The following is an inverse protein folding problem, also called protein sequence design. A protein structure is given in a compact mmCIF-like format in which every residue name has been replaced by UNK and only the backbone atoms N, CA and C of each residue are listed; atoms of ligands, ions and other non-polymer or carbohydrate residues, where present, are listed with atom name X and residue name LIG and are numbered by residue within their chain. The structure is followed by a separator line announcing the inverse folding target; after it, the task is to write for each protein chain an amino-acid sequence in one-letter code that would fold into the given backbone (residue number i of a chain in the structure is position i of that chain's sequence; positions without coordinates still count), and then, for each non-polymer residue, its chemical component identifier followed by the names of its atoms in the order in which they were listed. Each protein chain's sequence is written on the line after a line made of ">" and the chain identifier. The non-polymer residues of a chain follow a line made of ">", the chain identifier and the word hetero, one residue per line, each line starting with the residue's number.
data_IF_984503596352
#
_entry.id   IF_984503596352
#
_cell.length_a   1.000
_cell.length_b   1.000
_cell.length_c   1.000
_cell.angle_alpha   90.00
_cell.angle_beta   90.00
_cell.angle_gamma   90.00
#
_symmetry.space_group_name_H-M   'P 1'
#
loop_
_entity.id
_entity.type
_entity.pdbx_description
1 polymer ?
#
# COMPACT_ATOMS: atom_id res chain seq x y z
N UNK A 1 32.46 -36.23 -14.30
CA UNK A 1 32.35 -35.12 -15.17
C UNK A 1 31.73 -33.76 -13.86
N UNK A 2 32.53 -32.81 -13.04
CA UNK A 2 31.67 -32.26 -12.38
C UNK A 2 31.27 -30.53 -13.70
N UNK A 3 30.17 -30.79 -14.24
CA UNK A 3 29.68 -28.87 -14.86
C UNK A 3 29.95 -27.83 -13.77
N UNK A 4 30.42 -27.09 -13.92
CA UNK A 4 30.09 -25.60 -12.92
C UNK A 4 29.16 -24.98 -13.19
N UNK A 5 28.60 -24.44 -12.56
CA UNK A 5 27.38 -24.10 -12.77
C UNK A 5 27.70 -22.65 -12.86
N UNK A 6 26.97 -21.82 -14.10
CA UNK A 6 27.30 -20.42 -13.74
C UNK A 6 26.78 -19.73 -12.48
N UNK A 7 27.59 -19.33 -11.80
CA UNK A 7 27.35 -18.06 -11.15
C UNK A 7 27.08 -16.99 -11.54
N UNK A 8 25.50 -16.41 -12.50
CA UNK A 8 24.98 -15.57 -13.24
C UNK A 8 24.22 -14.85 -12.83
N UNK A 9 25.15 -13.70 -11.40
CA UNK A 9 24.73 -12.70 -10.42
C UNK A 9 25.21 -11.59 -11.84
N UNK A 10 24.09 -12.09 -12.60
CA UNK A 10 23.53 -10.56 -13.68
C UNK A 10 24.13 -9.33 -13.16
N UNK A 11 25.24 -8.69 -13.83
CA UNK A 11 25.45 -7.56 -13.25
C UNK A 11 24.15 -6.26 -13.27
N UNK A 12 23.98 -6.05 -12.08
CA UNK A 12 22.57 -4.64 -12.00
C UNK A 12 22.70 -4.40 -13.39
N UNK A 13 21.71 -3.39 -13.97
CA UNK A 13 21.82 -2.39 -15.02
C UNK A 13 22.03 -1.29 -14.65
N UNK A 14 23.37 -0.91 -15.28
CA UNK A 14 23.85 0.64 -14.67
C UNK A 14 23.16 1.61 -14.53
N UNK A 15 22.07 1.54 -15.11
CA UNK A 15 20.98 2.50 -15.36
C UNK A 15 20.22 2.51 -14.12
N UNK A 16 19.62 0.99 -13.69
CA UNK A 16 18.99 0.72 -12.50
C UNK A 16 19.72 0.87 -11.20
N UNK A 17 21.23 0.90 -11.17
CA UNK A 17 22.08 0.54 -10.12
C UNK A 17 21.99 2.69 -9.86
N UNK A 18 22.17 3.52 -10.80
CA UNK A 18 21.70 5.11 -10.54
C UNK A 18 21.02 5.34 -10.09
N UNK A 19 19.90 5.11 -10.34
CA UNK A 19 18.37 4.96 -9.81
C UNK A 19 18.22 4.77 -8.75
N UNK A 20 18.92 3.75 -7.99
CA UNK A 20 18.86 2.91 -6.74
C UNK A 20 19.24 3.81 -5.94
N UNK A 21 20.70 4.12 -6.18
CA UNK A 21 21.46 5.43 -5.88
C UNK A 21 20.87 6.39 -5.54
N UNK A 22 20.14 7.16 -6.17
CA UNK A 22 19.60 8.64 -6.52
C UNK A 22 18.26 8.46 -5.00
N UNK A 23 17.41 7.41 -5.34
CA UNK A 23 16.29 6.82 -4.79
C UNK A 23 16.52 6.88 -3.17
N UNK A 24 18.09 6.21 -2.74
CA UNK A 24 18.50 6.34 -1.37
C UNK A 24 18.46 7.28 -1.04
N UNK A 25 19.25 8.69 -1.91
CA UNK A 25 19.65 9.52 -1.19
C UNK A 25 18.35 10.74 -0.97
N UNK A 26 17.58 10.79 -1.29
CA UNK A 26 15.95 10.90 -1.27
C UNK A 26 15.92 10.50 -0.10
N UNK A 27 15.44 9.32 -0.09
CA UNK A 27 15.29 8.73 0.97
C UNK A 27 15.57 9.06 2.18
N UNK A 28 16.94 9.39 2.39
CA UNK A 28 17.78 10.00 3.58
C UNK A 28 17.64 11.31 3.59
N UNK A 29 17.55 12.16 2.68
CA UNK A 29 16.94 13.66 2.51
C UNK A 29 15.50 13.66 3.23
N UNK A 30 14.44 12.69 3.25
CA UNK A 30 13.74 12.88 3.87
C UNK A 30 13.65 12.22 5.37
N UNK A 31 14.54 11.45 5.37
CA UNK A 31 14.61 10.89 6.86
C UNK A 31 15.15 11.49 8.13
N UNK A 32 16.45 13.13 7.21
CA UNK A 32 16.30 14.15 8.47
C UNK A 32 15.48 14.69 8.95
N UNK A 33 14.14 15.38 8.38
CA UNK A 33 13.36 15.86 8.39
C UNK A 33 12.24 15.95 9.79
N UNK A 34 12.23 13.78 10.04
CA UNK A 34 11.55 13.58 11.13
C UNK A 34 12.49 13.72 12.21
N UNK A 35 13.71 14.03 12.02
CA UNK A 35 14.34 13.85 12.87
C UNK A 35 14.70 15.24 13.89
N UNK A 36 14.02 16.49 13.42
CA UNK A 36 14.15 17.29 14.28
C UNK A 36 13.36 17.47 15.02
N UNK A 37 13.89 17.90 16.74
CA UNK A 37 12.86 17.93 17.60
C UNK A 37 12.24 19.30 18.24
N UNK A 38 12.71 20.17 17.56
CA UNK A 38 11.99 22.21 17.40
C UNK A 38 11.27 22.18 16.11
N UNK A 39 9.91 22.39 16.65
CA UNK A 39 9.33 22.16 14.55
C UNK A 39 8.68 24.02 14.88
N UNK A 40 9.55 25.09 14.41
CA UNK A 40 8.92 26.53 13.94
C UNK A 40 8.10 26.60 12.80
N UNK A 41 7.63 27.93 12.44
CA UNK A 41 6.96 28.01 10.93
C UNK A 41 7.98 27.49 9.90
N UNK A 42 9.08 28.22 9.80
CA UNK A 42 10.03 28.34 9.03
C UNK A 42 10.39 26.72 8.72
N UNK A 43 10.68 26.16 9.90
CA UNK A 43 11.04 24.66 9.80
C UNK A 43 9.95 23.61 9.04
N UNK A 44 8.61 24.13 9.41
CA UNK A 44 7.76 23.82 8.66
C UNK A 44 7.45 23.90 7.21
N UNK A 45 7.55 24.97 6.95
CA UNK A 45 7.01 25.42 5.27
C UNK A 45 9.13 24.67 4.36
N UNK A 46 10.11 24.79 5.48
CA UNK A 46 11.33 23.78 4.68
C UNK A 46 11.09 22.47 4.72
N UNK A 47 10.68 21.94 5.17
CA UNK A 47 9.62 20.29 5.18
C UNK A 47 9.51 20.19 4.02
N UNK A 48 7.94 20.91 3.93
CA UNK A 48 7.40 20.89 2.85
C UNK A 48 8.22 20.93 1.88
N UNK A 49 9.28 22.06 0.98
CA UNK A 49 9.73 22.19 0.45
C UNK A 49 10.89 21.16 -0.23
N UNK A 50 11.87 20.56 1.01
CA UNK A 50 12.34 19.32 0.95
C UNK A 50 11.34 18.21 0.68
N UNK A 51 10.22 18.06 1.23
CA UNK A 51 9.37 16.80 0.23
C UNK A 51 9.42 16.81 -1.22
N UNK A 52 9.35 17.64 -1.25
CA UNK A 52 8.37 18.45 -3.04
C UNK A 52 10.27 18.21 -3.79
N UNK A 53 11.27 18.82 -3.44
CA UNK A 53 12.00 18.86 -4.03
C UNK A 53 13.10 16.92 -4.24
N UNK A 54 12.42 16.78 -2.97
CA UNK A 54 13.26 15.30 -3.39
C UNK A 54 12.46 14.17 -3.81
N UNK A 55 10.99 14.55 -3.61
CA UNK A 55 9.82 13.56 -4.75
C UNK A 55 9.60 14.22 -6.41
N UNK A 56 9.62 15.63 -6.66
CA UNK A 56 9.14 15.99 -7.67
C UNK A 56 10.32 14.99 -9.03
N UNK A 57 10.95 14.60 -8.88
CA UNK A 57 11.70 14.15 -10.46
C UNK A 57 11.60 12.97 -10.28
N UNK A 58 10.60 11.96 -9.61
CA UNK A 58 10.13 10.84 -9.22
C UNK A 58 8.70 10.40 -9.69
N UNK A 59 8.08 11.50 -9.75
CA UNK A 59 6.60 11.67 -10.37
C UNK A 59 6.08 11.07 -11.64
N UNK A 60 6.84 11.16 -12.53
CA UNK A 60 7.15 10.80 -14.01
C UNK A 60 6.80 9.13 -13.67
N UNK A 61 7.65 8.51 -13.08
CA UNK A 61 7.88 7.42 -12.90
C UNK A 61 6.85 6.93 -12.08
N UNK A 62 6.04 7.16 -11.11
CA UNK A 62 4.87 7.03 -9.95
C UNK A 62 4.12 6.96 -11.28
N UNK A 63 3.57 7.77 -12.12
CA UNK A 63 2.54 7.77 -13.23
C UNK A 63 2.61 6.77 -14.07
N UNK A 64 3.87 6.38 -14.82
CA UNK A 64 4.23 5.02 -15.31
C UNK A 64 3.72 3.91 -14.53
N UNK A 65 4.38 4.12 -12.98
CA UNK A 65 4.03 2.83 -12.35
C UNK A 65 2.17 2.69 -12.22
N UNK A 66 1.50 3.86 -11.78
CA UNK A 66 -0.08 3.79 -11.70
C UNK A 66 -0.17 3.35 -13.24
N UNK A 67 -0.12 3.77 -13.82
CA UNK A 67 -0.87 3.32 -15.41
C UNK A 67 -0.50 2.06 -15.49
N UNK A 68 0.82 0.85 -15.30
CA UNK A 68 1.16 -0.12 -15.49
C UNK A 68 0.29 -1.07 -14.64
N UNK A 69 0.10 -0.52 -13.02
CA UNK A 69 -0.46 -1.27 -12.59
C UNK A 69 -1.81 -2.15 -12.81
N UNK A 70 -2.30 -3.38 -12.11
CA UNK A 70 -2.99 -4.15 -12.67
C UNK A 70 -3.82 -4.07 -11.75
N UNK A 71 -3.83 -3.73 -10.44
CA UNK A 71 -4.26 -3.38 -9.44
C UNK A 71 -5.28 -2.33 -8.92
N UNK A 72 -6.21 -2.48 -8.75
CA UNK A 72 -7.24 -0.97 -8.88
C UNK A 72 -6.69 -0.36 -7.32
N UNK A 73 -6.52 -0.93 -6.14
CA UNK A 73 -6.30 -0.76 -5.01
C UNK A 73 -5.36 0.19 -4.92
N UNK A 74 -3.92 -1.02 -5.54
CA UNK A 74 -2.69 0.00 -5.64
C UNK A 74 -2.56 1.30 -6.65
N UNK A 75 -3.11 1.42 -8.02
CA UNK A 75 -4.14 2.38 -8.43
C UNK A 75 -4.15 3.76 -7.75
N UNK A 76 -5.03 3.20 -6.83
CA UNK A 76 -5.29 4.59 -5.96
C UNK A 76 -4.37 4.66 -5.02
N UNK A 77 -3.56 4.04 -4.51
CA UNK A 77 -2.43 4.38 -3.52
C UNK A 77 -1.64 5.39 -4.05
N UNK A 78 -1.14 5.14 -5.42
CA UNK A 78 -0.39 5.52 -6.83
C UNK A 78 -0.64 7.16 -6.48
N UNK A 79 -2.37 6.93 -7.00
CA UNK A 79 -2.74 8.37 -7.37
C UNK A 79 -2.55 9.21 -5.91
N UNK A 80 -2.96 8.82 -4.94
CA UNK A 80 -2.96 9.03 -3.87
C UNK A 80 -1.65 10.03 -3.29
N UNK A 81 -0.86 9.45 -3.66
CA UNK A 81 0.96 9.78 -3.31
C UNK A 81 0.89 10.91 -4.80
N UNK A 82 0.84 10.54 -5.67
CA UNK A 82 1.12 11.79 -6.75
C UNK A 82 0.20 12.81 -6.46
N UNK A 83 -1.36 12.88 -6.08
CA UNK A 83 -1.73 13.94 -5.69
C UNK A 83 -1.32 14.92 -4.84
N UNK A 84 -0.66 14.14 -3.27
CA UNK A 84 -0.02 14.81 -2.42
C UNK A 84 1.04 15.18 -2.81
N UNK A 85 2.08 14.51 -3.26
CA UNK A 85 3.48 15.20 -3.57
C UNK A 85 3.68 15.98 -4.79
N UNK A 86 2.37 16.12 -5.49
CA UNK A 86 2.42 17.47 -6.56
C UNK A 86 2.31 18.85 -5.88
N UNK A 87 3.75 19.82 -6.00
CA UNK A 87 3.44 20.87 -5.77
C UNK A 87 2.20 21.99 -5.65
N UNK A 88 1.71 22.76 -4.36
CA UNK A 88 0.43 23.20 -4.84
C UNK A 88 1.06 24.26 -5.82
N UNK A 89 0.22 25.26 -6.55
CA UNK A 89 0.42 26.26 -7.50
C UNK A 89 0.96 27.92 -6.02
N UNK A 90 0.10 27.69 -5.26
CA UNK A 90 0.43 28.35 -4.24
C UNK A 90 0.93 28.10 -3.17
N UNK A 91 1.73 29.01 -2.51
CA UNK A 91 3.20 29.14 -1.49
C UNK A 91 2.30 27.83 0.11
N UNK A 92 2.88 26.64 0.10
CA UNK A 92 2.29 25.72 0.45
C UNK A 92 2.21 26.67 2.74
N UNK A 93 1.36 26.78 3.41
CA UNK A 93 1.20 27.08 4.27
C UNK A 93 0.55 26.14 5.32
N UNK A 94 1.64 25.27 5.89
CA UNK A 94 0.77 24.01 6.70
C UNK A 94 1.40 23.98 8.11
N UNK A 95 0.64 22.83 8.84
CA UNK A 95 0.87 22.52 9.90
C UNK A 95 2.09 21.66 10.15
N UNK A 96 2.78 21.73 11.22
CA UNK A 96 3.59 20.10 11.97
C UNK A 96 2.85 19.11 11.05
N UNK A 97 1.48 18.43 11.58
CA UNK A 97 1.14 17.15 11.20
C UNK A 97 0.84 17.34 9.98
N UNK A 98 0.49 18.14 9.09
CA UNK A 98 0.27 18.14 7.66
C UNK A 98 1.58 17.82 6.81
N UNK A 99 3.45 18.35 7.34
CA UNK A 99 4.21 18.32 6.79
C UNK A 99 5.03 16.35 7.05
N UNK A 100 4.52 16.31 8.95
CA UNK A 100 5.32 14.72 8.94
C UNK A 100 4.00 13.65 7.88
N UNK A 101 2.70 13.86 7.76
CA UNK A 101 2.33 13.29 6.71
C UNK A 101 2.38 13.08 5.40
N UNK A 102 2.95 14.40 5.10
CA UNK A 102 3.69 14.49 3.53
C UNK A 102 5.09 13.75 3.15
N UNK A 103 5.57 14.23 4.41
CA UNK A 103 6.69 13.33 4.46
C UNK A 103 6.77 11.82 4.66
N UNK A 104 6.09 11.26 5.27
CA UNK A 104 5.28 9.78 5.35
C UNK A 104 5.17 9.29 3.87
N UNK A 105 4.34 10.11 3.16
CA UNK A 105 3.84 9.94 1.77
C UNK A 105 5.08 9.61 1.09
N UNK A 106 6.08 10.82 1.23
CA UNK A 106 7.58 11.14 0.51
C UNK A 106 7.84 9.78 -0.05
N UNK A 107 8.45 9.23 1.85
CA UNK A 107 8.80 8.20 2.15
C UNK A 107 8.11 7.06 1.24
N UNK A 108 7.32 6.77 1.75
CA UNK A 108 6.10 5.64 1.11
C UNK A 108 6.64 5.30 -0.54
N UNK A 109 6.22 6.49 -0.99
CA UNK A 109 6.31 6.46 -2.90
C UNK A 109 7.52 6.19 -3.18
N UNK A 110 8.23 6.71 -2.38
CA UNK A 110 10.42 6.59 -2.91
C UNK A 110 10.68 5.29 -2.43
N UNK A 111 9.99 4.30 -1.22
CA UNK A 111 10.37 3.35 -0.82
C UNK A 111 9.66 2.11 -1.95
N UNK A 112 8.56 2.67 -2.20
CA UNK A 112 7.72 1.51 -3.54
C UNK A 112 8.21 2.12 -4.34
N UNK A 113 9.03 2.82 -5.08
CA UNK A 113 9.86 2.98 -6.57
C UNK A 113 10.80 2.46 -6.26
N UNK A 114 11.89 2.25 -5.34
CA UNK A 114 12.81 1.60 -4.96
C UNK A 114 12.84 0.01 -4.67
N UNK A 115 11.83 -0.71 -4.08
CA UNK A 115 10.93 -1.62 -4.52
C UNK A 115 10.72 -2.07 -5.54
N UNK A 116 10.10 -1.17 -7.09
CA UNK A 116 9.68 -1.85 -7.96
C UNK A 116 11.13 -2.44 -9.20
N UNK A 117 12.27 -1.22 -8.62
CA UNK A 117 13.64 -1.41 -9.17
C UNK A 117 13.90 -3.36 -9.23
N UNK A 118 13.44 -4.07 -8.15
CA UNK A 118 13.31 -5.51 -7.81
C UNK A 118 12.59 -6.16 -8.72
N UNK A 119 12.92 -7.55 -9.71
CA UNK A 119 11.63 -7.98 -9.95
C UNK A 119 11.13 -8.76 -8.85
N UNK A 120 9.33 -8.49 -8.84
CA UNK A 120 8.37 -8.89 -8.15
C UNK A 120 7.01 -8.89 -8.45
N UNK A 121 6.34 -9.93 -8.47
CA UNK A 121 5.08 -10.53 -8.59
C UNK A 121 4.33 -9.15 -8.69
N UNK A 122 3.25 -8.58 -9.61
CA UNK A 122 2.71 -7.48 -9.80
C UNK A 122 1.26 -7.97 -8.63
N UNK A 123 0.60 -6.82 -8.21
CA UNK A 123 0.07 -6.76 -6.77
C UNK A 123 -1.79 -7.60 -7.84
N UNK A 124 -1.84 -7.78 -8.95
CA UNK A 124 -2.89 -8.40 -9.61
C UNK A 124 -2.49 -9.93 -9.74
N UNK A 125 -1.03 -10.68 -9.95
CA UNK A 125 -0.77 -11.71 -10.17
C UNK A 125 -0.48 -12.30 -8.57
N UNK A 126 -0.06 -11.28 -7.20
CA UNK A 126 -0.10 -11.68 -6.23
C UNK A 126 -2.07 -11.88 -5.79
N UNK A 127 -3.13 -11.14 -6.01
CA UNK A 127 -4.33 -11.35 -5.94
C UNK A 127 -4.51 -12.56 -6.86
N UNK A 128 -4.49 -13.15 -7.69
CA UNK A 128 -4.45 -14.18 -8.67
C UNK A 128 -3.96 -15.63 -8.15
N UNK A 129 -3.23 -15.52 -7.29
CA UNK A 129 -3.00 -16.36 -6.51
C UNK A 129 -3.22 -17.14 -5.20
N UNK A 130 -3.84 -15.57 -4.62
CA UNK A 130 -4.75 -16.06 -3.11
C UNK A 130 -5.73 -16.59 -4.00
N UNK A 131 -6.34 -15.78 -5.07
CA UNK A 131 -7.31 -16.40 -5.50
C UNK A 131 -7.36 -18.10 -5.92
N UNK A 132 -6.38 -18.54 -6.11
CA UNK A 132 -6.46 -19.73 -6.49
C UNK A 132 -6.38 -20.44 -4.91
N UNK A 133 -5.36 -20.10 -4.53
CA UNK A 133 -5.29 -20.78 -2.88
C UNK A 133 -6.89 -21.05 -2.04
N UNK A 134 -7.46 -19.79 -2.56
CA UNK A 134 -9.20 -20.20 -2.07
C UNK A 134 -9.94 -21.19 -3.10
N UNK A 135 -9.64 -21.22 -3.91
CA UNK A 135 -10.13 -22.26 -5.16
C UNK A 135 -10.00 -23.35 -4.94
N UNK A 136 -8.65 -23.87 -4.42
CA UNK A 136 -7.83 -24.72 -4.10
C UNK A 136 -8.41 -25.95 -2.57
N UNK A 137 -8.40 -24.74 -1.74
CA UNK A 137 -9.09 -24.92 -0.18
C UNK A 137 -8.07 -24.97 0.21
N UNK A 138 -7.14 -24.66 0.33
CA UNK A 138 -5.54 -24.35 0.89
C UNK A 138 -5.51 -23.14 1.33
N UNK A 139 -6.33 -22.14 1.46
CA UNK A 139 -7.52 -21.23 2.34
C UNK A 139 -8.85 -21.60 2.46
N UNK A 140 -9.39 -21.64 3.66
CA UNK A 140 -10.30 -22.75 4.11
C UNK A 140 -11.40 -21.24 4.44
N UNK A 141 -12.80 -21.28 4.12
CA UNK A 141 -13.69 -20.36 4.26
C UNK A 141 -13.77 -20.16 5.76
N UNK A 142 -14.22 -18.87 6.00
CA UNK A 142 -14.10 -18.54 7.41
C UNK A 142 -13.05 -18.27 8.01
N UNK A 143 -11.57 -18.79 7.73
CA UNK A 143 -10.34 -18.23 8.03
C UNK A 143 -9.71 -17.19 7.96
N UNK A 144 -9.36 -16.84 8.67
CA UNK A 144 -8.17 -15.61 8.54
C UNK A 144 -7.09 -15.46 7.49
N UNK A 145 -7.02 -14.67 7.07
CA UNK A 145 -5.52 -15.07 5.66
C UNK A 145 -4.35 -14.70 6.46
N UNK A 146 -3.43 -15.70 6.90
CA UNK A 146 -2.22 -15.38 7.04
C UNK A 146 -1.36 -14.71 6.28
N UNK A 147 -1.40 -13.29 6.06
CA UNK A 147 -0.41 -12.42 5.41
C UNK A 147 0.94 -12.64 5.52
N UNK A 148 1.53 -12.18 6.81
CA UNK A 148 2.81 -12.30 6.90
C UNK A 148 3.13 -13.80 6.31
N UNK A 149 2.74 -15.12 6.37
CA UNK A 149 3.04 -16.61 5.94
C UNK A 149 3.06 -16.24 4.38
N UNK A 150 1.92 -15.54 4.01
CA UNK A 150 2.04 -15.47 2.51
C UNK A 150 2.79 -14.22 1.36
N UNK A 151 3.18 -13.46 2.58
CA UNK A 151 4.57 -12.67 2.07
C UNK A 151 5.49 -13.53 1.92
N UNK A 152 5.82 -14.30 2.90
CA UNK A 152 6.82 -15.19 2.72
C UNK A 152 7.17 -16.21 1.72
N UNK A 153 5.75 -16.72 1.17
CA UNK A 153 5.87 -17.74 0.43
C UNK A 153 5.93 -17.34 -0.97
N UNK A 154 5.19 -16.12 -1.47
CA UNK A 154 4.78 -15.40 -2.40
C UNK A 154 6.32 -14.70 -2.98
N UNK A 155 7.60 -14.35 -1.49
CA UNK A 155 8.52 -13.65 -2.07
C UNK A 155 7.99 -12.17 -2.22
N UNK A 156 7.06 -11.73 -1.70
CA UNK A 156 6.54 -10.49 -1.58
C UNK A 156 6.38 -9.54 -0.56
N UNK A 157 6.64 -7.99 -0.89
CA UNK A 157 6.35 -7.50 0.41
C UNK A 157 5.23 -7.37 0.84
N UNK A 158 4.87 -7.67 1.96
CA UNK A 158 3.26 -7.51 2.57
C UNK A 158 2.15 -6.97 2.33
N UNK A 159 2.82 -5.60 2.44
CA UNK A 159 1.88 -4.60 1.60
C UNK A 159 0.75 -4.72 0.36
N UNK A 160 1.45 -5.77 -1.02
CA UNK A 160 1.49 -6.06 -1.75
C UNK A 160 0.43 -7.10 -1.65
N UNK A 161 0.27 -8.12 -0.76
CA UNK A 161 -0.57 -8.68 -0.13
C UNK A 161 -1.96 -7.87 0.22
N UNK A 162 -1.88 -7.05 1.09
CA UNK A 162 -2.79 -6.15 1.56
C UNK A 162 -3.14 -5.54 0.76
N UNK A 163 -2.63 -4.81 -0.30
CA UNK A 163 -3.62 -4.56 -1.58
C UNK A 163 -4.27 -5.40 -2.58
N UNK A 164 -3.94 -6.57 -2.36
CA UNK A 164 -4.85 -7.81 -3.28
C UNK A 164 -5.52 -8.24 -2.27
N UNK A 165 -5.90 -8.47 -1.06
CA UNK A 165 -6.76 -8.23 -0.51
C UNK A 165 -7.52 -7.60 -0.41
N UNK A 166 -7.51 -6.35 -0.59
CA UNK A 166 -8.10 -5.18 -1.22
C UNK A 166 -8.76 -5.54 -1.96
N UNK A 167 -8.36 -5.53 -3.21
CA UNK A 167 -8.87 -5.95 -4.85
C UNK A 167 -9.98 -7.16 -4.31
N UNK A 168 -9.09 -8.55 -3.78
CA UNK A 168 -10.46 -9.44 -3.39
C UNK A 168 -11.43 -9.32 -2.83
N UNK A 169 -11.47 -8.22 -1.97
CA UNK A 169 -12.65 -7.67 -0.76
C UNK A 169 -13.49 -7.26 -1.83
N UNK A 170 -12.91 -6.39 -3.08
CA UNK A 170 -13.87 -6.00 -3.95
C UNK A 170 -14.78 -6.62 -4.59
N UNK A 171 -14.42 -7.77 -4.72
CA UNK A 171 -14.47 -8.88 -5.42
C UNK A 171 -16.00 -10.35 -4.69
N UNK A 172 -15.47 -9.44 -3.19
CA UNK A 172 -16.69 -10.45 -2.45
C UNK A 172 -15.57 -11.75 -2.37
N UNK A 173 -14.58 -11.77 -2.35
CA UNK A 173 -13.83 -13.32 -2.33
C UNK A 173 -13.42 -13.62 -0.55
N UNK A 174 -12.97 -12.22 -0.27
CA UNK A 174 -12.38 -11.98 1.54
C UNK A 174 -13.16 -11.01 1.66
N UNK A 175 -13.33 -10.84 3.31
CA UNK A 175 -13.79 -9.50 4.07
C UNK A 175 -12.70 -8.87 4.76
N UNK A 176 -12.45 -7.63 4.66
CA UNK A 176 -11.96 -6.82 5.02
C UNK A 176 -12.14 -6.51 6.75
N UNK A 177 -12.02 -6.82 7.46
CA UNK A 177 -12.81 -6.15 9.00
C UNK A 177 -12.12 -5.02 9.86
N UNK A 178 -12.89 -4.16 10.13
CA UNK A 178 -12.22 -3.08 11.30
C UNK A 178 -11.13 -3.15 12.11
N UNK A 179 -11.04 -4.62 12.31
CA UNK A 179 -9.51 -4.37 13.20
C UNK A 179 -8.21 -4.98 11.86
N UNK A 180 -8.10 -4.83 10.90
CA UNK A 180 -7.36 -5.11 9.49
C UNK A 180 -7.42 -6.31 9.51
N UNK A 181 -7.83 -7.25 9.72
CA UNK A 181 -7.85 -8.79 9.22
C UNK A 181 -8.82 -9.04 8.03
N UNK A 182 -8.27 -9.81 7.27
CA UNK A 182 -9.11 -10.30 6.32
C UNK A 182 -9.29 -12.04 6.68
N UNK A 183 -10.59 -12.21 6.06
CA UNK A 183 -11.30 -13.50 6.12
C UNK A 183 -11.49 -13.91 4.89
N UNK A 184 -11.66 -15.17 4.82
CA UNK A 184 -12.15 -15.52 3.51
C UNK A 184 -13.68 -16.15 3.38
N UNK A 185 -14.51 -15.70 2.43
CA UNK A 185 -15.82 -15.61 2.21
C UNK A 185 -16.57 -16.99 2.23
N UNK A 186 -17.44 -17.78 2.44
CA UNK A 186 -17.99 -19.32 2.31
C UNK A 186 -18.60 -18.69 0.97
N UNK A 187 -18.57 -19.66 0.02
CA UNK A 187 -19.12 -19.60 -1.69
C UNK A 187 -20.95 -19.18 -1.12
N UNK A 188 -21.31 -19.63 -0.27
CA UNK A 188 -22.67 -19.45 0.52
C UNK A 188 -23.11 -18.34 0.74
N UNK A 189 -22.27 -17.24 1.24
CA UNK A 189 -21.94 -15.94 1.75
C UNK A 189 -21.90 -14.97 -0.06
N UNK A 190 -21.25 -15.84 -1.13
CA UNK A 190 -20.83 -14.94 -2.27
C UNK A 190 -22.50 -14.80 -2.99
N UNK A 191 -23.13 -15.59 -2.81
CA UNK A 191 -24.43 -15.55 -3.63
C UNK A 191 -26.01 -14.55 -2.88
N UNK A 192 -25.39 -14.13 -1.33
CA UNK A 192 -26.68 -13.26 -0.78
C UNK A 192 -26.25 -12.23 -0.51
N UNK A 193 -26.32 -11.16 -1.51
CA UNK A 193 -26.88 -9.57 -1.24
C UNK A 193 -27.99 -9.46 -2.70
N UNK A 194 -29.15 -9.18 -2.68
CA UNK A 194 -29.42 -7.94 -1.97
C UNK A 194 -30.76 -7.67 -0.55
N UNK A 195 -30.42 -6.65 0.24
CA UNK A 195 -31.76 -6.70 1.05
C UNK A 195 -31.02 -5.94 2.15
N UNK A 196 -30.90 -4.85 2.41
CA UNK A 196 -31.01 -4.15 3.54
C UNK A 196 -32.49 -5.18 4.16
N UNK A 197 -31.50 -5.31 5.54
CA UNK A 197 -32.89 -5.86 6.80
C UNK A 197 -32.41 -5.27 8.03
N UNK A 198 -33.06 -4.30 8.25
CA UNK A 198 -32.91 -3.52 9.58
C UNK A 198 -33.53 -4.35 10.95
N UNK A 199 -32.56 -3.61 11.78
CA UNK A 199 -33.40 -4.24 13.47
C UNK A 199 -33.14 -2.30 14.04
N UNK A 200 -34.29 -1.80 14.75
CA UNK A 200 -33.64 -1.57 15.89
C UNK A 200 -34.59 -1.97 16.91
N UNK A 201 -33.93 -2.85 17.80
CA UNK A 201 -33.97 -3.65 19.16
C UNK A 201 -33.87 -1.94 19.75
N UNK A 202 -34.55 -1.92 20.71
CA UNK A 202 -35.24 -1.65 21.59
C UNK A 202 -35.47 -0.75 22.41
N UNK A 203 -36.71 -0.46 23.53
CA UNK A 203 -37.66 -0.92 24.15
C UNK A 203 -38.83 -0.55 24.74
N UNK A 204 -40.25 -0.43 24.62
CA UNK A 204 -41.26 -0.37 25.44
C UNK A 204 -40.80 -0.08 26.55
N UNK A 205 -40.64 1.07 27.37
CA UNK A 205 -41.41 0.71 29.29
C UNK A 205 -42.34 1.67 29.28
N UNK A 206 -42.95 0.56 28.85
CA UNK A 206 -44.79 1.37 29.36
C UNK A 206 -44.74 0.56 31.09
N UNK A 207 -44.51 1.08 32.44
CA UNK A 207 -44.97 0.85 34.19
C UNK A 207 -45.80 2.23 34.04
N UNK A 208 -46.90 1.64 34.30
CA UNK A 208 -48.00 2.47 34.94
C UNK A 208 -48.04 2.61 36.80
N UNK A 209 -48.47 3.80 37.36
CA UNK A 209 -49.53 3.70 37.99
C UNK A 209 -48.77 3.59 40.14
N UNK A 210 -48.61 4.71 40.45
CA UNK A 210 -49.82 4.63 41.50
C UNK A 210 -49.95 6.32 41.80
#
# INVERSE_FOLDING_TARGET
>A
MTVPLPSLRRPADPAVARTATKLKEDLAALRRVTTRRVWTAAAVEDAFHRVYASTQPWLSLARTRRDTTDSPADRVRWDAWIAALTPPERSVRGTQVQACVLVGQGQEMLRALHKTLAPYLSVGSVAKEIEQLIQTGALAPAARVPRRPLARRLRVPAVYVDLALSDLAERKLVELRASGNAVVLDAGDRASTPGLQQSPAIDETAVGAA
#
